data_IF_678482152950
#
_entry.id   IF_678482152950
#
_cell.length_a   1.000
_cell.length_b   1.000
_cell.length_c   1.000
_cell.angle_alpha   90.00
_cell.angle_beta   90.00
_cell.angle_gamma   90.00
#
_symmetry.space_group_name_H-M   'P 1'
#
loop_
_entity.id
_entity.type
_entity.pdbx_description
1 polymer ?
#
# COMPACT_ATOMS: atom_id res chain seq x y z
N UNK A 1 -1.56 -11.77 -5.83
CA UNK A 1 -1.61 -10.53 -6.77
C UNK A 1 -0.71 -10.01 -7.22
N UNK A 2 -0.86 -9.40 -8.93
CA UNK A 2 0.57 -9.68 -9.34
C UNK A 2 0.33 -7.68 -9.58
N UNK A 3 1.72 -7.09 -9.75
CA UNK A 3 1.77 -5.81 -9.62
C UNK A 3 0.73 -5.08 -10.54
N UNK A 4 0.45 -5.70 -11.69
CA UNK A 4 -0.20 -5.49 -12.76
C UNK A 4 -1.47 -5.16 -12.95
N UNK A 5 -2.56 -5.84 -11.55
CA UNK A 5 -3.73 -6.04 -11.14
C UNK A 5 -3.31 -4.51 -10.00
N UNK A 6 -2.57 -4.65 -9.03
CA UNK A 6 -2.24 -3.01 -8.22
C UNK A 6 -2.04 -1.90 -9.34
N UNK A 7 -1.40 -2.17 -10.34
CA UNK A 7 -1.60 -0.78 -11.30
C UNK A 7 -2.94 -0.71 -12.26
N UNK A 8 -3.84 -1.58 -12.65
CA UNK A 8 -4.77 -1.45 -12.80
C UNK A 8 -5.94 -0.97 -11.17
N UNK A 9 -6.01 -1.50 -10.16
CA UNK A 9 -6.47 -0.84 -9.50
C UNK A 9 -6.11 0.57 -8.82
N UNK A 10 -4.81 0.67 -8.92
CA UNK A 10 -4.35 2.35 -8.45
C UNK A 10 -4.20 3.24 -10.17
N UNK A 11 -5.43 2.36 -11.56
CA UNK A 11 -4.86 3.28 -12.68
C UNK A 11 -4.05 3.39 -13.29
N UNK A 12 -4.00 3.28 -14.91
CA UNK A 12 -3.02 3.27 -15.66
C UNK A 12 -2.63 4.48 -15.75
N UNK A 13 -1.09 5.14 -15.14
CA UNK A 13 -0.83 6.18 -15.59
C UNK A 13 -1.69 7.64 -15.02
N UNK A 14 -1.10 7.52 -13.57
CA UNK A 14 -1.21 9.23 -12.87
C UNK A 14 -2.32 8.69 -11.99
N UNK A 15 -2.93 7.59 -11.16
CA UNK A 15 -3.65 7.99 -10.26
C UNK A 15 -3.27 8.57 -9.20
N UNK A 16 -3.43 9.67 -8.80
CA UNK A 16 -3.21 10.47 -7.38
C UNK A 16 -4.22 9.95 -6.40
N UNK A 17 -3.65 9.02 -5.23
CA UNK A 17 -4.56 8.71 -4.32
C UNK A 17 -4.28 10.17 -3.19
N UNK A 18 -5.59 10.10 -2.73
CA UNK A 18 -5.86 10.89 -1.46
C UNK A 18 -6.44 9.61 -0.39
N UNK A 19 -5.72 10.31 0.62
CA UNK A 19 -6.59 10.32 2.11
C UNK A 19 -7.32 11.36 2.62
N UNK A 20 -9.04 11.07 2.79
CA UNK A 20 -9.52 11.67 3.67
C UNK A 20 -10.36 11.23 4.64
N UNK A 21 -10.50 12.78 5.08
CA UNK A 21 -11.42 11.89 6.89
C UNK A 21 -13.15 12.10 6.44
N UNK A 22 -13.44 10.76 6.58
CA UNK A 22 -15.01 10.59 6.58
C UNK A 22 -15.55 11.15 7.78
N UNK A 23 -17.12 11.56 7.49
CA UNK A 23 -18.01 11.52 8.73
C UNK A 23 -17.85 11.12 9.92
N UNK A 24 -17.24 9.42 10.05
CA UNK A 24 -17.41 8.98 10.98
C UNK A 24 -15.90 8.82 11.64
N UNK A 25 -15.15 9.52 11.15
CA UNK A 25 -13.65 9.81 12.14
C UNK A 25 -12.68 9.32 11.30
N UNK A 26 -13.49 8.09 10.56
CA UNK A 26 -12.55 7.20 9.65
C UNK A 26 -11.95 7.88 8.51
N UNK A 27 -10.82 7.10 8.38
CA UNK A 27 -9.58 7.47 7.57
C UNK A 27 -10.15 6.52 5.90
N UNK A 28 -10.04 7.35 4.75
CA UNK A 28 -10.68 6.50 3.57
C UNK A 28 -8.98 7.06 2.54
N UNK A 29 -8.48 5.97 1.90
CA UNK A 29 -7.68 5.89 0.68
C UNK A 29 -8.72 5.81 -0.54
N UNK A 30 -8.39 6.75 -1.29
CA UNK A 30 -8.98 6.64 -2.50
C UNK A 30 -8.57 7.10 -4.01
N UNK A 31 -9.14 6.91 -4.96
CA UNK A 31 -8.42 7.83 -5.97
C UNK A 31 -8.82 8.98 -6.13
N UNK A 32 -8.29 9.91 -6.03
CA UNK A 32 -8.09 11.53 -6.49
C UNK A 32 -9.72 11.84 -7.42
N UNK A 33 -10.54 12.66 -6.60
CA UNK A 33 -11.45 12.81 -7.69
C UNK A 33 -12.62 11.71 -7.75
N UNK A 34 -12.20 10.81 -7.71
CA UNK A 34 -13.14 9.70 -7.57
C UNK A 34 -14.46 9.36 -6.62
N UNK A 35 -15.41 9.16 -7.04
CA UNK A 35 -17.05 9.07 -5.97
C UNK A 35 -17.29 7.72 -6.11
N UNK A 36 -15.93 6.82 -6.49
CA UNK A 36 -16.40 5.40 -6.37
C UNK A 36 -15.81 4.81 -4.16
N UNK A 37 -16.43 3.65 -4.28
CA UNK A 37 -16.29 3.51 -2.99
C UNK A 37 -14.72 2.98 -2.28
N UNK A 38 -14.28 3.43 -1.22
CA UNK A 38 -12.75 3.26 -0.75
C UNK A 38 -12.04 2.81 -0.97
N UNK A 39 -10.83 2.36 -1.52
CA UNK A 39 -10.04 1.30 -1.72
C UNK A 39 -9.41 0.87 -0.23
N UNK A 40 -9.33 1.45 0.74
CA UNK A 40 -9.24 1.59 2.03
C UNK A 40 -10.04 2.28 2.88
N UNK A 41 -10.03 1.72 3.90
CA UNK A 41 -10.80 2.54 5.45
C UNK A 41 -9.84 2.39 6.36
N UNK A 42 -9.60 3.00 7.22
CA UNK A 42 -8.23 3.00 8.41
C UNK A 42 -9.98 3.43 9.66
N UNK A 43 -9.90 2.51 10.43
CA UNK A 43 -10.16 3.38 11.67
C UNK A 43 -9.60 2.89 12.95
N UNK A 44 -9.54 4.36 13.70
CA UNK A 44 -8.95 3.96 15.07
C UNK A 44 -10.42 3.92 16.10
N UNK A 45 -10.13 3.19 17.02
CA UNK A 45 -10.95 3.17 18.28
C UNK A 45 -10.79 4.71 18.89
N UNK A 46 -12.06 5.13 19.62
CA UNK A 46 -12.25 6.44 20.06
C UNK A 46 -11.03 6.57 21.35
N UNK A 47 -10.36 5.86 21.91
CA UNK A 47 -9.51 6.20 22.88
C UNK A 47 -7.99 6.65 22.05
N UNK A 48 -7.89 5.72 20.79
CA UNK A 48 -7.12 6.48 20.10
C UNK A 48 -6.81 7.64 19.39
N UNK A 49 -7.86 7.58 18.81
CA UNK A 49 -8.29 8.72 18.30
C UNK A 49 -8.36 10.23 19.61
N UNK A 50 -8.32 9.88 20.42
CA UNK A 50 -8.33 11.12 21.60
C UNK A 50 -7.08 11.50 21.68
N UNK A 51 -6.22 10.14 22.09
CA UNK A 51 -4.90 9.96 22.02
C UNK A 51 -4.03 11.31 20.88
N UNK A 52 -4.06 10.36 19.64
CA UNK A 52 -3.79 10.71 18.30
C UNK A 52 -3.91 12.35 18.19
N UNK A 53 -4.99 12.38 18.03
CA UNK A 53 -5.64 13.48 17.52
C UNK A 53 -5.47 13.92 16.04
N UNK A 54 -4.67 14.89 15.92
CA UNK A 54 -4.33 15.45 13.95
C UNK A 54 -2.74 14.63 13.60
N UNK A 55 -2.71 13.41 14.67
CA UNK A 55 -1.66 12.94 14.32
C UNK A 55 -1.94 11.64 13.38
N UNK A 56 -3.61 11.44 13.41
CA UNK A 56 -3.95 9.81 13.10
C UNK A 56 -3.61 10.22 11.48
N UNK A 57 -3.92 11.44 11.11
CA UNK A 57 -3.43 11.56 9.01
C UNK A 57 -2.50 10.90 9.25
N UNK A 58 -1.04 11.35 9.78
CA UNK A 58 0.13 11.34 9.62
C UNK A 58 0.54 9.60 9.98
N UNK A 59 0.16 8.93 10.43
CA UNK A 59 0.03 7.79 11.11
C UNK A 59 -0.31 6.98 10.00
N UNK A 60 -1.98 7.12 9.49
CA UNK A 60 -2.02 6.80 8.21
C UNK A 60 -1.45 6.74 7.40
N UNK A 61 -0.95 7.79 7.16
CA UNK A 61 -0.09 8.11 5.66
C UNK A 61 0.68 7.22 5.54
N UNK A 62 1.51 6.93 6.75
CA UNK A 62 3.07 5.94 7.19
C UNK A 62 2.43 4.66 6.80
N UNK A 63 1.40 4.19 7.81
CA UNK A 63 0.58 3.12 7.26
C UNK A 63 0.80 2.54 6.12
N UNK A 64 0.51 3.30 4.89
CA UNK A 64 0.02 3.09 3.30
C UNK A 64 1.59 3.21 2.59
N UNK A 65 2.03 4.28 3.27
CA UNK A 65 3.80 3.83 2.78
C UNK A 65 4.18 2.95 3.10
N UNK A 66 4.64 2.08 4.32
CA UNK A 66 5.28 0.93 4.37
C UNK A 66 4.72 0.20 3.53
N UNK A 67 2.79 -0.42 3.85
CA UNK A 67 2.42 -1.18 2.86
C UNK A 67 2.79 -1.43 0.99
N UNK A 68 3.07 -0.33 0.53
CA UNK A 68 3.45 0.00 -0.30
C UNK A 68 4.74 -0.42 -0.55
N UNK A 69 5.83 -0.02 0.47
CA UNK A 69 7.35 -0.16 0.39
C UNK A 69 7.56 -2.29 0.93
N UNK A 70 6.27 -2.82 1.33
CA UNK A 70 6.75 -3.93 1.82
C UNK A 70 5.56 -5.17 0.00
N UNK A 71 4.97 -4.29 -0.52
CA UNK A 71 4.53 -5.09 -1.36
C UNK A 71 6.08 -5.00 -2.84
N UNK A 72 6.84 -3.54 -2.65
CA UNK A 72 7.89 -3.27 -3.60
C UNK A 72 8.74 -4.80 -3.27
N UNK A 73 9.23 -4.89 -1.71
CA UNK A 73 10.19 -5.69 -1.53
C UNK A 73 10.51 -7.00 -1.74
N UNK A 74 9.26 -7.46 -1.69
CA UNK A 74 8.21 -8.77 -1.62
C UNK A 74 8.75 -9.46 -3.13
N UNK A 75 8.20 -8.35 -4.27
CA UNK A 75 8.78 -8.56 -5.82
C UNK A 75 10.27 -8.28 -6.24
N UNK A 76 11.42 -7.46 -5.32
CA UNK A 76 12.73 -7.69 -5.41
C UNK A 76 13.31 -9.00 -5.03
N UNK A 77 12.78 -9.55 -3.70
CA UNK A 77 12.82 -10.54 -2.94
C UNK A 77 12.59 -11.77 -4.23
N UNK A 78 11.25 -12.00 -4.76
CA UNK A 78 11.11 -12.56 -5.82
C UNK A 78 11.69 -12.56 -7.15
N UNK A 79 12.23 -11.57 -7.75
CA UNK A 79 13.44 -11.63 -8.59
C UNK A 79 14.46 -11.65 -8.47
N UNK A 80 15.04 -11.75 -7.27
CA UNK A 80 16.27 -12.35 -6.80
C UNK A 80 16.40 -13.67 -6.36
N UNK A 81 15.39 -14.55 -6.33
CA UNK A 81 14.83 -16.17 -6.11
C UNK A 81 14.55 -16.88 -7.09
N UNK A 82 15.02 -16.29 -8.30
CA UNK A 82 15.09 -16.95 -9.83
C UNK A 82 16.07 -17.93 -9.71
N UNK A 83 16.46 -19.13 -8.51
CA UNK A 83 17.48 -19.85 -8.30
C UNK A 83 17.88 -19.78 -10.02
N UNK A 84 19.27 -20.17 -10.00
CA UNK A 84 20.25 -20.46 -11.37
C UNK A 84 21.00 -21.62 -11.12
N UNK A 85 19.86 -23.15 -11.51
CA UNK A 85 20.19 -23.90 -11.55
C UNK A 85 21.21 -24.30 -12.51
N UNK A 86 22.56 -23.49 -12.82
CA UNK A 86 23.59 -23.83 -13.30
C UNK A 86 24.58 -24.67 -13.05
N UNK A 87 24.43 -25.88 -13.83
CA UNK A 87 24.94 -26.72 -13.76
C UNK A 87 26.54 -26.73 -13.34
N UNK A 88 27.42 -27.67 -12.03
CA UNK A 88 29.23 -26.45 -11.91
C UNK A 88 29.75 -26.93 -13.25
N UNK A 89 30.44 -26.01 -14.18
CA UNK A 89 31.23 -26.40 -15.89
C UNK A 89 32.42 -27.17 -14.74
N UNK A 90 32.65 -27.30 -14.03
CA UNK A 90 33.74 -28.07 -13.87
C UNK A 90 33.29 -29.43 -12.51
N UNK A 91 33.63 -29.94 -12.58
CA UNK A 91 33.00 -31.80 -11.40
C UNK A 91 35.16 -32.14 -11.59
N UNK A 92 35.50 -31.63 -10.21
CA UNK A 92 36.72 -31.96 -9.48
C UNK A 92 36.56 -32.96 -8.19
#
# INVERSE_FOLDING_TARGET
MSIEQLKELFGNQEAILELVQLEGGELALRNAGSEQDPLVTIQFNEELRNILGDQMNVIAQQMIQAALFGLLEKQVDEWHAEVVDEKPKFMS
#
